data_IF_551443927458
#
_entry.id   IF_551443927458
#
_cell.length_a   1.000
_cell.length_b   1.000
_cell.length_c   1.000
_cell.angle_alpha   90.00
_cell.angle_beta   90.00
_cell.angle_gamma   90.00
#
_symmetry.space_group_name_H-M   'P 1'
#
loop_
_entity.id
_entity.type
_entity.pdbx_description
1 polymer ?
#
# COMPACT_ATOMS: atom_id res chain seq x y z
N UNK A 1 -28.88 -46.34 -33.76
CA UNK A 1 -28.70 -45.38 -35.11
C UNK A 1 -28.84 -44.43 -34.40
N UNK A 2 -29.29 -43.83 -33.07
CA UNK A 2 -29.35 -42.44 -33.06
C UNK A 2 -28.39 -41.90 -31.44
N UNK A 3 -27.37 -42.26 -31.75
CA UNK A 3 -26.34 -42.09 -30.59
C UNK A 3 -25.64 -40.98 -30.64
N UNK A 4 -25.41 -40.58 -32.08
CA UNK A 4 -24.87 -38.94 -32.26
C UNK A 4 -25.90 -38.04 -32.35
N UNK A 5 -27.41 -38.09 -31.78
CA UNK A 5 -27.83 -37.26 -31.00
C UNK A 5 -28.18 -36.75 -29.73
N UNK A 6 -28.00 -37.84 -29.07
CA UNK A 6 -27.82 -38.18 -27.45
C UNK A 6 -26.12 -37.31 -27.89
N UNK A 7 -24.97 -37.31 -27.79
CA UNK A 7 -23.75 -36.67 -27.79
C UNK A 7 -24.04 -35.44 -28.46
N UNK A 8 -24.80 -35.15 -29.58
CA UNK A 8 -25.26 -33.40 -29.92
C UNK A 8 -26.00 -32.43 -29.21
N UNK A 9 -26.87 -33.39 -27.97
CA UNK A 9 -27.66 -32.94 -27.08
C UNK A 9 -27.08 -32.80 -25.96
N UNK A 10 -26.13 -33.56 -25.81
CA UNK A 10 -25.43 -33.18 -24.41
C UNK A 10 -24.19 -32.52 -24.48
N UNK A 11 -23.45 -32.05 -25.50
CA UNK A 11 -22.75 -31.19 -26.18
C UNK A 11 -23.34 -29.95 -26.40
N UNK A 12 -24.80 -29.72 -26.27
CA UNK A 12 -25.05 -28.42 -26.50
C UNK A 12 -25.63 -28.15 -24.91
N UNK A 13 -25.79 -29.35 -24.16
CA UNK A 13 -26.13 -28.82 -22.54
C UNK A 13 -24.84 -28.35 -21.81
N UNK A 14 -23.56 -29.08 -22.12
CA UNK A 14 -22.39 -28.67 -21.58
C UNK A 14 -22.25 -27.29 -21.62
N UNK A 15 -22.12 -26.75 -23.15
CA UNK A 15 -21.94 -25.67 -23.49
C UNK A 15 -23.37 -24.63 -23.33
N UNK A 16 -24.31 -24.89 -22.80
CA UNK A 16 -25.24 -23.66 -22.16
C UNK A 16 -24.91 -24.02 -20.75
N UNK A 17 -25.11 -24.36 -20.07
CA UNK A 17 -24.06 -24.60 -18.52
C UNK A 17 -23.17 -23.40 -18.44
N UNK A 18 -21.70 -23.95 -19.01
CA UNK A 18 -20.62 -23.42 -18.92
C UNK A 18 -20.97 -21.77 -19.54
N UNK A 19 -21.10 -21.36 -20.46
CA UNK A 19 -21.89 -19.94 -20.76
C UNK A 19 -23.01 -19.46 -19.34
N UNK A 20 -23.51 -19.84 -19.21
CA UNK A 20 -24.50 -19.05 -18.18
C UNK A 20 -23.61 -19.41 -16.90
N UNK A 21 -22.90 -20.07 -16.48
CA UNK A 21 -21.75 -19.40 -15.34
C UNK A 21 -21.18 -17.83 -15.63
N UNK A 22 -21.02 -17.99 -16.59
CA UNK A 22 -20.04 -16.84 -17.18
C UNK A 22 -20.81 -15.43 -16.84
N UNK A 23 -22.11 -15.46 -17.37
CA UNK A 23 -23.63 -14.71 -17.76
C UNK A 23 -24.31 -14.09 -16.33
N UNK A 24 -24.63 -14.99 -15.41
CA UNK A 24 -25.44 -14.96 -14.47
C UNK A 24 -25.00 -14.41 -13.16
N UNK A 25 -24.04 -14.60 -13.30
CA UNK A 25 -23.08 -13.74 -12.13
C UNK A 25 -23.17 -12.01 -12.65
N UNK A 26 -23.32 -10.93 -11.72
CA UNK A 26 -22.66 -9.46 -12.39
C UNK A 26 -21.14 -9.63 -12.57
N UNK A 27 -20.45 -9.45 -13.52
CA UNK A 27 -19.22 -9.09 -13.60
C UNK A 27 -18.46 -8.09 -12.05
N UNK A 28 -18.00 -8.81 -11.52
CA UNK A 28 -17.35 -8.11 -10.56
C UNK A 28 -17.31 -6.77 -10.83
N UNK A 29 -18.08 -5.86 -10.08
CA UNK A 29 -17.69 -4.47 -10.76
C UNK A 29 -15.85 -4.14 -10.76
N UNK A 30 -15.85 -3.85 -12.04
CA UNK A 30 -14.29 -3.93 -11.90
C UNK A 30 -14.09 -2.51 -10.72
N UNK A 31 -13.02 -2.95 -10.30
CA UNK A 31 -12.29 -2.49 -8.75
C UNK A 31 -12.44 -1.05 -9.04
N UNK A 32 -13.38 -0.21 -8.97
CA UNK A 32 -13.20 1.07 -8.71
C UNK A 32 -12.62 1.88 -7.29
N UNK A 33 -11.82 1.16 -6.96
CA UNK A 33 -10.60 2.13 -6.37
C UNK A 33 -10.59 3.32 -6.97
N UNK A 34 -11.19 4.19 -6.81
CA UNK A 34 -11.21 5.71 -7.45
C UNK A 34 -9.89 5.80 -6.14
N UNK A 35 -8.64 5.60 -6.66
CA UNK A 35 -7.87 6.24 -6.27
C UNK A 35 -8.36 7.42 -6.00
N UNK A 36 -8.18 8.52 -5.03
CA UNK A 36 -9.01 9.33 -4.96
C UNK A 36 -7.62 10.11 -5.33
N UNK A 37 -7.63 10.65 -6.53
CA UNK A 37 -6.85 11.17 -7.70
C UNK A 37 -6.31 12.74 -6.59
N UNK A 38 -5.31 12.76 -6.23
CA UNK A 38 -4.05 13.71 -5.57
C UNK A 38 -5.19 14.83 -6.19
N UNK A 39 -6.18 15.49 -6.07
CA UNK A 39 -6.51 16.78 -6.90
C UNK A 39 -6.14 17.65 -6.43
N UNK A 40 -4.69 17.97 -6.15
CA UNK A 40 -3.92 19.36 -6.14
C UNK A 40 -2.36 18.57 -5.85
N UNK A 41 -2.43 18.35 -7.54
CA UNK A 41 -0.75 17.81 -7.88
C UNK A 41 -1.03 19.69 -8.96
N UNK A 42 -0.42 20.37 -8.43
CA UNK A 42 0.71 21.66 -8.31
C UNK A 42 1.07 21.29 -9.86
N UNK A 43 1.23 22.09 -11.01
CA UNK A 43 1.57 21.74 -12.66
C UNK A 43 2.89 20.75 -12.48
N UNK A 44 3.44 19.73 -12.37
CA UNK A 44 4.80 19.54 -12.31
C UNK A 44 5.19 18.89 -13.79
N UNK A 45 6.09 20.30 -13.95
CA UNK A 45 6.62 20.71 -15.55
C UNK A 45 7.54 19.58 -15.87
N UNK A 46 8.08 18.63 -14.78
CA UNK A 46 9.05 17.84 -14.64
C UNK A 46 8.13 16.00 -15.27
N UNK A 47 8.89 15.67 -16.37
CA UNK A 47 8.83 14.37 -16.76
C UNK A 47 9.12 13.47 -15.21
N UNK A 48 7.72 12.63 -15.22
CA UNK A 48 8.74 11.35 -13.80
C UNK A 48 9.36 10.68 -14.44
N UNK A 49 10.66 10.46 -13.84
CA UNK A 49 11.84 10.13 -14.24
C UNK A 49 12.15 9.06 -13.32
N UNK A 50 12.91 7.71 -13.34
CA UNK A 50 13.37 6.99 -12.28
C UNK A 50 14.49 7.62 -11.53
N UNK A 51 15.47 8.69 -12.07
CA UNK A 51 16.74 9.64 -11.34
C UNK A 51 15.83 10.31 -10.30
N UNK A 52 14.30 10.50 -10.23
CA UNK A 52 13.32 11.51 -9.31
C UNK A 52 13.37 10.07 -8.23
N UNK A 53 13.01 8.61 -8.37
CA UNK A 53 13.23 8.54 -7.05
C UNK A 53 14.31 8.12 -6.67
N UNK A 54 15.48 7.56 -7.22
CA UNK A 54 16.46 7.31 -6.69
C UNK A 54 17.05 8.44 -5.85
N UNK A 55 16.86 9.98 -6.18
CA UNK A 55 17.17 11.11 -5.72
C UNK A 55 16.33 11.65 -4.08
N UNK A 56 15.04 10.90 -4.34
CA UNK A 56 14.61 11.44 -3.14
C UNK A 56 14.38 9.58 -2.08
N UNK A 57 15.51 8.79 -2.61
CA UNK A 57 15.54 7.99 -1.64
C UNK A 57 16.29 8.49 -0.57
N UNK A 58 16.20 7.92 0.67
CA UNK A 58 16.57 8.49 1.84
C UNK A 58 17.94 7.99 2.17
N UNK A 59 19.23 9.10 2.41
CA UNK A 59 20.42 8.66 2.28
C UNK A 59 20.67 7.84 3.49
N UNK A 60 19.85 7.47 4.94
CA UNK A 60 20.33 7.00 6.00
C UNK A 60 18.64 6.42 6.61
N UNK A 61 18.25 4.97 6.09
CA UNK A 61 16.69 4.76 6.33
C UNK A 61 16.67 4.21 8.26
N UNK A 62 17.89 4.09 8.17
CA UNK A 62 17.85 3.96 9.86
C UNK A 62 18.51 4.82 11.14
N UNK A 63 18.34 6.19 10.64
CA UNK A 63 18.02 7.32 10.91
C UNK A 63 16.97 7.81 11.91
N UNK A 64 17.39 8.22 13.28
CA UNK A 64 16.27 8.48 13.80
C UNK A 64 14.99 9.58 13.48
N UNK A 65 13.80 9.46 13.78
CA UNK A 65 13.18 10.18 13.02
C UNK A 65 12.94 11.79 13.51
N UNK A 66 13.31 11.44 15.09
CA UNK A 66 13.49 12.89 15.99
C UNK A 66 14.81 13.68 16.08
N UNK A 67 15.79 13.32 15.49
CA UNK A 67 17.12 14.08 15.67
C UNK A 67 18.36 13.38 14.45
N UNK A 68 17.82 12.90 13.65
CA UNK A 68 18.72 12.01 12.16
C UNK A 68 20.47 11.25 12.80
N UNK A 69 20.13 10.74 14.29
CA UNK A 69 21.19 10.33 14.65
C UNK A 69 21.17 8.88 14.15
N UNK A 70 22.01 8.49 15.00
CA UNK A 70 22.73 7.14 15.05
C UNK A 70 22.14 6.05 16.01
N UNK A 71 20.67 5.78 15.95
CA UNK A 71 20.10 5.28 17.22
C UNK A 71 18.47 5.14 16.61
N UNK A 72 17.86 3.69 18.38
CA UNK A 72 16.74 3.73 17.12
C UNK A 72 15.75 5.10 18.05
N UNK A 73 14.84 5.03 17.32
CA UNK A 73 14.33 6.34 17.71
C UNK A 73 13.22 6.48 19.04
N UNK A 74 13.55 5.11 19.58
CA UNK A 74 12.82 4.49 21.35
C UNK A 74 13.79 5.12 22.21
N UNK A 75 14.97 5.48 21.69
CA UNK A 75 15.73 5.47 22.49
C UNK A 75 16.31 7.09 22.79
N UNK A 76 16.01 7.69 21.55
CA UNK A 76 16.40 8.96 21.58
C UNK A 76 16.02 10.29 22.71
N UNK A 77 16.97 10.68 23.18
CA UNK A 77 17.54 11.35 23.81
C UNK A 77 16.30 12.92 23.73
N UNK A 78 16.54 13.78 22.63
CA UNK A 78 15.73 14.41 22.10
C UNK A 78 14.10 14.14 22.28
N UNK A 79 13.62 13.31 21.80
CA UNK A 79 12.54 12.86 21.80
C UNK A 79 11.90 12.57 23.26
N UNK A 80 12.21 12.66 24.68
CA UNK A 80 12.61 12.31 25.70
C UNK A 80 11.86 13.94 25.99
N UNK A 81 12.72 14.77 25.71
CA UNK A 81 12.14 16.02 25.82
C UNK A 81 11.52 16.80 24.88
N UNK A 82 10.75 16.26 24.06
CA UNK A 82 10.11 16.89 23.10
C UNK A 82 8.51 17.04 23.48
N UNK A 83 7.68 17.72 23.15
CA UNK A 83 5.75 17.50 23.63
C UNK A 83 5.42 16.61 22.84
N UNK A 84 4.13 16.30 22.98
CA UNK A 84 3.50 15.58 22.38
C UNK A 84 3.11 15.74 21.04
N UNK A 85 2.82 17.18 20.67
CA UNK A 85 2.54 17.99 19.40
C UNK A 85 3.66 17.87 18.52
N UNK A 86 5.15 18.29 18.70
CA UNK A 86 6.28 18.14 18.27
C UNK A 86 6.50 16.93 17.87
N UNK A 87 6.17 16.20 18.82
CA UNK A 87 6.59 14.11 18.45
C UNK A 87 5.95 14.26 17.44
N UNK A 88 4.10 14.72 17.12
CA UNK A 88 3.52 14.25 16.15
C UNK A 88 3.53 15.07 14.88
N UNK A 89 4.08 16.05 15.12
CA UNK A 89 4.44 16.54 13.67
C UNK A 89 6.42 15.75 13.00
N UNK A 90 6.84 15.64 14.03
CA UNK A 90 7.86 15.29 13.32
C UNK A 90 7.52 13.84 12.62
N UNK A 91 6.87 12.58 13.17
CA UNK A 91 5.79 11.39 12.77
C UNK A 91 5.63 11.67 11.62
N UNK A 92 4.67 12.84 11.10
CA UNK A 92 4.14 13.07 9.77
C UNK A 92 5.18 13.27 8.67
N UNK A 93 6.35 14.18 9.39
CA UNK A 93 7.22 14.46 8.48
C UNK A 93 8.11 13.52 7.87
N UNK A 94 8.05 12.29 8.76
CA UNK A 94 8.79 11.43 8.68
C UNK A 94 8.30 10.09 7.64
N UNK A 95 7.44 9.97 7.45
CA UNK A 95 6.93 8.83 6.62
C UNK A 95 7.14 7.59 7.42
N UNK A 96 6.98 7.17 8.76
CA UNK A 96 7.21 6.31 9.51
C UNK A 96 6.13 5.70 9.76
N UNK A 97 6.22 5.07 10.52
CA UNK A 97 4.42 4.19 11.05
C UNK A 97 4.67 4.43 12.69
N UNK A 98 3.58 4.76 12.75
CA UNK A 98 3.18 4.43 14.40
C UNK A 98 3.66 3.43 15.68
N UNK A 99 3.23 2.27 14.99
CA UNK A 99 3.76 0.98 15.65
C UNK A 99 5.25 0.61 15.91
N UNK A 100 6.39 1.59 15.03
CA UNK A 100 7.48 0.80 15.24
C UNK A 100 8.76 1.68 14.84
N UNK A 101 8.15 3.19 14.83
CA UNK A 101 8.81 4.39 14.28
C UNK A 101 10.03 4.48 12.94
N UNK A 102 9.70 3.21 12.94
CA UNK A 102 10.87 2.68 11.67
C UNK A 102 10.13 2.94 10.21
N UNK A 103 10.97 3.03 9.22
CA UNK A 103 10.24 3.16 7.89
C UNK A 103 10.70 2.86 7.10
N UNK A 104 9.96 2.40 5.52
CA UNK A 104 9.85 1.27 4.54
C UNK A 104 9.27 0.01 4.30
N UNK A 105 8.32 0.08 5.13
CA UNK A 105 7.83 -1.26 5.38
C UNK A 105 5.86 -0.59 5.75
N UNK A 106 5.41 -1.54 5.06
CA UNK A 106 3.95 -0.96 5.61
C UNK A 106 3.75 -1.58 6.52
N UNK A 107 1.89 -1.33 7.42
CA UNK A 107 1.78 -1.84 8.81
C UNK A 107 1.50 -2.93 8.75
N UNK A 108 1.27 -3.44 8.14
CA UNK A 108 0.72 -5.13 7.57
C UNK A 108 1.95 -5.93 7.68
N UNK A 109 3.08 -5.65 7.24
CA UNK A 109 4.90 -6.09 7.47
C UNK A 109 5.13 -5.97 8.67
N UNK A 110 4.51 -4.42 9.80
CA UNK A 110 5.46 -3.88 10.63
C UNK A 110 5.58 -5.31 11.52
N UNK A 111 7.14 -6.17 11.94
CA UNK A 111 7.24 -7.05 12.74
C UNK A 111 7.26 -6.09 14.54
N UNK A 112 7.40 -4.68 14.40
CA UNK A 112 8.17 -4.20 15.38
C UNK A 112 7.14 -4.35 16.82
N UNK A 113 7.79 -4.38 17.75
CA UNK A 113 7.20 -3.70 19.11
C UNK A 113 6.76 -2.86 18.85
N UNK A 114 5.05 -2.42 19.93
CA UNK A 114 4.36 -1.64 20.38
C UNK A 114 5.79 -0.39 20.87
N UNK A 115 5.96 0.54 20.17
CA UNK A 115 7.01 1.91 20.73
C UNK A 115 6.42 2.78 21.42
N UNK A 116 5.71 2.75 22.61
CA UNK A 116 5.14 3.82 23.17
C UNK A 116 6.15 5.10 23.55
N UNK A 117 6.14 5.86 22.83
CA UNK A 117 6.73 7.22 22.40
C UNK A 117 5.99 8.31 22.61
N UNK A 118 4.80 8.26 21.85
CA UNK A 118 3.65 9.36 22.02
C UNK A 118 2.93 9.46 23.16
#
# INVERSE_FOLDING_TARGET
MLLFLLDEIEGEERVSIASKCFTEYPSPKPWNTKHVGFKNREEFTQVPSASILIAASEKNPNACIFCSGIHKSGDCFKARKMSSEERQTAFQNSRSYFLCLEKGHVIAKCGGKISRVI
#
